data_IF_918284202121
#
_entry.id   IF_918284202121
#
_cell.length_a   1.000
_cell.length_b   1.000
_cell.length_c   1.000
_cell.angle_alpha   90.00
_cell.angle_beta   90.00
_cell.angle_gamma   90.00
#
_symmetry.space_group_name_H-M   'P 1'
#
loop_
_entity.id
_entity.type
_entity.pdbx_description
1 polymer ?
#
# COMPACT_ATOMS: atom_id res chain seq x y z
N UNK A 1 -34.19 -47.04 -2.17
CA UNK A 1 -33.76 -46.10 -3.40
C UNK A 1 -34.67 -45.28 -3.59
N UNK A 2 -34.84 -44.07 -3.06
CA UNK A 2 -35.63 -42.96 -3.34
C UNK A 2 -35.37 -42.18 -4.88
N UNK A 3 -35.71 -42.01 -5.75
CA UNK A 3 -35.48 -41.51 -6.96
C UNK A 3 -35.43 -39.38 -6.27
N UNK A 4 -34.20 -39.33 -6.29
CA UNK A 4 -33.92 -38.06 -6.45
C UNK A 4 -34.01 -37.34 -7.61
N UNK A 5 -35.60 -36.61 -7.76
CA UNK A 5 -36.13 -35.76 -8.85
C UNK A 5 -35.07 -35.35 -9.66
N UNK A 6 -34.78 -35.71 -11.27
CA UNK A 6 -33.59 -34.98 -12.06
C UNK A 6 -34.21 -33.54 -11.69
N UNK A 7 -35.50 -32.59 -11.71
CA UNK A 7 -35.51 -31.33 -10.72
C UNK A 7 -34.93 -30.72 -9.49
N UNK A 8 -34.22 -31.72 -9.10
CA UNK A 8 -33.57 -31.19 -7.80
C UNK A 8 -31.45 -31.18 -8.32
N UNK A 9 -31.40 -32.38 -8.94
CA UNK A 9 -29.91 -32.08 -9.57
C UNK A 9 -29.51 -30.92 -10.58
N UNK A 10 -31.02 -30.77 -11.30
CA UNK A 10 -30.27 -29.41 -12.42
C UNK A 10 -30.46 -27.71 -11.32
N UNK A 11 -31.68 -27.89 -10.39
CA UNK A 11 -31.41 -26.67 -9.23
C UNK A 11 -30.62 -26.82 -8.58
N UNK A 12 -29.70 -27.88 -8.00
CA UNK A 12 -28.86 -27.53 -7.39
C UNK A 12 -27.62 -27.28 -8.21
N UNK A 13 -27.25 -27.83 -9.52
CA UNK A 13 -25.87 -27.28 -10.81
C UNK A 13 -26.46 -26.35 -11.14
N UNK A 14 -27.74 -25.09 -10.99
CA UNK A 14 -27.54 -24.03 -11.52
C UNK A 14 -27.25 -22.68 -10.30
N UNK A 15 -27.58 -23.34 -9.10
CA UNK A 15 -27.13 -22.43 -7.58
C UNK A 15 -26.10 -22.77 -8.02
N UNK A 16 -25.06 -24.03 -7.94
CA UNK A 16 -23.56 -24.22 -8.03
C UNK A 16 -23.16 -22.93 -8.93
N UNK A 17 -23.45 -23.14 -9.92
CA UNK A 17 -22.91 -22.29 -11.51
C UNK A 17 -23.42 -21.08 -10.93
N UNK A 18 -24.18 -20.50 -10.39
CA UNK A 18 -24.69 -18.79 -9.91
C UNK A 18 -23.56 -18.88 -8.58
N UNK A 19 -23.36 -19.90 -7.67
CA UNK A 19 -22.05 -19.32 -6.77
C UNK A 19 -21.03 -18.81 -7.20
N UNK A 20 -20.54 -19.77 -8.32
CA UNK A 20 -19.29 -20.14 -9.14
C UNK A 20 -19.23 -18.47 -9.79
N UNK A 21 -20.27 -17.75 -10.15
CA UNK A 21 -20.68 -16.44 -10.98
C UNK A 21 -20.21 -15.08 -10.65
N UNK A 22 -20.42 -15.19 -9.06
CA UNK A 22 -19.80 -13.86 -8.09
C UNK A 22 -18.54 -13.71 -7.66
N UNK A 23 -17.34 -14.44 -8.26
CA UNK A 23 -15.98 -14.03 -7.96
C UNK A 23 -14.59 -13.52 -8.55
N UNK A 24 -15.22 -13.17 -9.25
CA UNK A 24 -14.38 -12.18 -10.42
C UNK A 24 -14.15 -10.16 -9.63
N UNK A 25 -13.87 -10.31 -8.62
CA UNK A 25 -14.16 -8.45 -8.23
C UNK A 25 -12.44 -8.63 -7.96
N UNK A 26 -12.06 -7.87 -9.59
CA UNK A 26 -11.25 -7.04 -8.97
C UNK A 26 -9.86 -6.96 -8.20
N UNK A 27 -9.08 -7.90 -9.35
CA UNK A 27 -7.16 -7.47 -8.78
C UNK A 27 -7.38 -5.96 -8.92
N UNK A 28 -7.95 -4.96 -8.18
CA UNK A 28 -7.86 -3.25 -8.17
C UNK A 28 -6.58 -3.12 -8.17
N UNK A 29 -5.81 -2.99 -9.52
CA UNK A 29 -4.47 -2.36 -9.14
C UNK A 29 -5.27 -0.15 -9.62
N UNK A 30 -5.39 -0.24 -8.10
CA UNK A 30 -6.00 0.85 -7.38
C UNK A 30 -4.67 1.82 -8.31
N UNK A 31 -5.50 2.96 -9.12
CA UNK A 31 -4.74 4.04 -9.30
C UNK A 31 -3.71 4.52 -8.10
N UNK A 32 -2.39 4.64 -8.10
CA UNK A 32 -1.72 5.79 -7.42
C UNK A 32 -2.18 6.54 -7.21
N UNK A 33 -2.61 7.25 -5.35
CA UNK A 33 -3.40 8.49 -5.22
C UNK A 33 -2.22 9.29 -5.38
N UNK A 34 -2.99 10.32 -5.71
CA UNK A 34 -2.00 11.75 -6.09
C UNK A 34 -1.66 12.15 -4.57
N UNK A 35 0.08 12.66 -4.86
CA UNK A 35 0.30 12.83 -3.43
C UNK A 35 -0.19 13.64 -3.03
N UNK A 36 -0.46 14.41 -1.81
CA UNK A 36 -0.98 15.40 -1.04
C UNK A 36 -0.10 16.32 -1.22
N UNK A 37 -0.27 17.39 -1.42
CA UNK A 37 0.69 18.70 -1.07
C UNK A 37 1.19 18.80 -0.18
N UNK A 38 2.30 18.72 -0.08
CA UNK A 38 3.34 19.34 1.11
C UNK A 38 2.13 20.52 1.94
N UNK A 39 1.78 20.79 3.07
CA UNK A 39 1.48 22.48 3.00
C UNK A 39 2.80 22.91 3.69
N UNK A 40 3.05 23.56 3.87
CA UNK A 40 4.37 24.27 4.35
C UNK A 40 3.61 25.22 5.49
N UNK A 41 4.47 25.32 6.48
CA UNK A 41 4.18 26.20 7.83
C UNK A 41 4.61 27.75 7.04
N UNK A 42 3.92 28.55 6.38
CA UNK A 42 4.07 29.99 6.12
C UNK A 42 4.22 31.03 7.49
N UNK A 43 5.12 31.54 7.35
CA UNK A 43 4.99 32.56 8.07
C UNK A 43 4.61 33.44 7.69
N UNK A 44 4.22 34.88 8.22
CA UNK A 44 3.26 35.75 8.07
C UNK A 44 3.74 36.75 7.01
N UNK A 45 3.64 36.46 5.55
CA UNK A 45 4.34 37.32 4.98
C UNK A 45 4.26 39.35 4.81
N UNK A 46 5.16 39.91 5.04
CA UNK A 46 5.07 41.22 5.59
C UNK A 46 3.92 42.27 4.27
N UNK A 47 2.81 42.70 4.67
CA UNK A 47 2.03 43.19 3.76
C UNK A 47 2.85 44.08 3.53
N UNK A 48 2.17 44.74 1.67
CA UNK A 48 3.24 46.03 1.56
C UNK A 48 2.66 47.29 2.49
N UNK A 49 3.48 48.01 2.56
CA UNK A 49 3.54 49.18 3.14
C UNK A 49 3.13 50.56 2.23
N UNK A 50 1.83 50.88 2.34
CA UNK A 50 1.21 52.12 1.84
C UNK A 50 2.29 53.13 2.15
N UNK A 51 2.83 53.75 1.09
CA UNK A 51 3.68 55.03 0.71
C UNK A 51 5.45 54.27 0.56
N UNK A 52 5.40 53.14 0.69
CA UNK A 52 6.87 52.66 0.60
C UNK A 52 7.13 52.58 -1.07
N UNK A 53 8.59 52.79 -1.37
CA UNK A 53 8.85 52.98 -2.78
C UNK A 53 9.51 51.31 -3.10
N UNK A 54 9.75 51.13 -2.15
CA UNK A 54 10.37 49.82 -2.38
C UNK A 54 8.89 48.52 -2.02
N UNK A 55 8.41 47.62 -3.18
CA UNK A 55 7.86 46.57 -3.29
C UNK A 55 8.14 45.41 -3.22
N UNK A 56 8.24 44.57 -1.97
CA UNK A 56 8.74 43.11 -1.85
C UNK A 56 8.25 42.20 -3.27
N UNK A 57 8.69 42.61 -4.47
CA UNK A 57 8.19 41.79 -5.54
C UNK A 57 9.23 41.21 -6.49
N UNK A 58 9.19 40.26 -7.50
CA UNK A 58 9.94 39.63 -8.19
C UNK A 58 11.19 40.33 -8.34
N UNK A 59 12.09 39.99 -8.06
CA UNK A 59 13.40 40.61 -8.44
C UNK A 59 14.11 40.53 -9.68
N UNK A 60 13.83 41.53 -10.49
CA UNK A 60 14.81 41.26 -12.02
C UNK A 60 16.32 40.99 -11.91
N UNK A 61 16.72 39.71 -12.12
CA UNK A 61 18.05 39.52 -11.56
C UNK A 61 19.02 39.41 -12.61
N UNK A 62 19.85 40.48 -12.99
CA UNK A 62 20.26 40.80 -14.19
C UNK A 62 21.71 39.89 -14.47
N UNK A 63 22.13 39.77 -13.30
CA UNK A 63 23.23 39.21 -13.12
C UNK A 63 23.44 37.19 -12.40
N UNK A 64 22.13 36.74 -11.94
CA UNK A 64 22.27 35.70 -11.20
C UNK A 64 22.51 34.40 -12.20
N UNK A 65 23.03 33.53 -11.69
CA UNK A 65 22.80 32.22 -12.01
C UNK A 65 21.58 31.50 -12.21
N UNK A 66 21.05 31.06 -13.95
CA UNK A 66 20.25 30.54 -13.81
C UNK A 66 19.42 29.25 -13.50
N UNK A 67 19.58 29.16 -12.12
CA UNK A 67 18.77 28.55 -10.86
C UNK A 67 17.59 28.27 -10.69
N UNK A 68 16.91 27.02 -11.08
CA UNK A 68 15.23 27.59 -10.41
C UNK A 68 15.40 27.97 -9.09
N UNK A 69 14.46 29.09 -8.72
CA UNK A 69 14.10 29.95 -7.52
C UNK A 69 12.84 29.92 -7.40
N UNK A 70 12.10 30.65 -8.12
CA UNK A 70 11.07 30.96 -8.33
C UNK A 70 9.25 30.31 -8.59
N UNK A 71 8.84 29.99 -8.05
CA UNK A 71 7.50 29.31 -8.22
C UNK A 71 6.92 28.87 -9.84
N UNK A 72 7.22 27.89 -10.59
CA UNK A 72 6.66 27.71 -11.87
C UNK A 72 8.30 27.44 -12.11
N UNK A 73 9.37 27.14 -11.73
CA UNK A 73 10.39 26.93 -12.41
C UNK A 73 11.02 25.60 -12.48
N UNK A 74 11.67 24.82 -13.48
CA UNK A 74 11.90 23.32 -13.51
C UNK A 74 12.83 23.37 -12.91
N UNK A 75 13.33 22.09 -12.65
CA UNK A 75 14.15 21.65 -12.08
C UNK A 75 14.43 19.94 -12.41
N UNK A 76 15.94 19.51 -12.22
CA UNK A 76 15.63 18.01 -12.49
C UNK A 76 16.16 17.30 -11.30
N UNK A 77 15.32 16.38 -10.73
CA UNK A 77 15.59 15.39 -9.78
C UNK A 77 16.04 14.15 -10.27
N UNK A 78 17.67 13.75 -9.81
CA UNK A 78 18.37 12.30 -10.46
C UNK A 78 17.81 11.58 -9.01
N UNK A 79 17.36 10.60 -9.72
CA UNK A 79 17.09 9.42 -8.60
C UNK A 79 18.02 8.32 -8.69
N UNK A 80 18.31 7.98 -7.05
CA UNK A 80 19.43 7.27 -6.69
C UNK A 80 18.98 6.61 -5.88
N UNK A 81 18.31 5.62 -5.75
CA UNK A 81 17.27 4.99 -4.80
C UNK A 81 17.37 3.41 -4.18
N UNK A 82 18.03 2.59 -3.44
CA UNK A 82 18.34 1.53 -3.03
C UNK A 82 17.69 1.35 -1.58
N UNK A 83 16.92 0.50 -1.96
CA UNK A 83 16.06 0.23 -0.29
C UNK A 83 16.18 -1.18 -0.14
N UNK A 84 16.67 -1.67 0.82
CA UNK A 84 16.73 -2.93 1.16
C UNK A 84 15.94 -3.36 2.55
N UNK A 85 14.56 -3.99 2.25
CA UNK A 85 13.87 -4.26 3.59
C UNK A 85 13.72 -5.63 3.89
N UNK A 86 13.94 -5.95 5.02
CA UNK A 86 13.88 -7.29 5.70
C UNK A 86 13.02 -7.07 6.86
N UNK A 87 12.26 -7.58 6.42
CA UNK A 87 10.88 -8.35 7.82
C UNK A 87 11.18 -9.27 7.81
N UNK A 88 11.58 -9.71 9.23
CA UNK A 88 11.28 -10.76 9.92
C UNK A 88 10.04 -11.11 10.81
N UNK A 89 9.02 -11.57 10.32
CA UNK A 89 8.02 -12.25 11.30
C UNK A 89 7.55 -13.18 11.87
N UNK A 90 7.76 -13.96 13.46
CA UNK A 90 7.52 -14.74 13.82
C UNK A 90 6.20 -14.72 14.49
N UNK A 91 5.27 -16.16 13.96
CA UNK A 91 4.21 -16.44 14.16
C UNK A 91 4.17 -17.42 15.49
N UNK A 92 3.76 -16.81 16.65
CA UNK A 92 3.10 -18.75 16.93
C UNK A 92 1.93 -18.37 17.71
N UNK A 93 1.03 -18.89 17.19
CA UNK A 93 -0.36 -19.27 17.93
C UNK A 93 -0.52 -20.62 18.63
N UNK A 94 -1.20 -20.63 19.67
CA UNK A 94 -1.18 -21.47 20.21
C UNK A 94 -2.51 -21.96 20.49
N UNK A 95 -3.44 -22.33 19.95
CA UNK A 95 -5.02 -23.25 20.23
C UNK A 95 -5.22 -24.26 20.80
N UNK A 96 -5.44 -24.19 22.11
CA UNK A 96 -6.19 -25.64 22.97
C UNK A 96 -8.03 -24.95 23.14
N UNK A 97 -8.58 -26.16 22.43
CA UNK A 97 -9.80 -26.41 22.57
C UNK A 97 -9.87 -27.23 23.13
N UNK A 98 -10.80 -27.33 24.51
CA UNK A 98 -11.03 -28.60 24.85
C UNK A 98 -12.92 -27.89 24.72
N UNK A 99 -13.43 -29.02 24.26
CA UNK A 99 -14.71 -29.33 23.92
C UNK A 99 -15.11 -30.13 24.77
N UNK A 100 -15.68 -29.88 26.15
CA UNK A 100 -16.12 -30.83 26.88
C UNK A 100 -17.68 -31.27 27.06
N UNK A 101 -18.25 -32.09 26.26
CA UNK A 101 -19.88 -32.09 26.43
C UNK A 101 -19.85 -33.02 27.82
N UNK A 102 -20.81 -32.18 28.09
CA UNK A 102 -20.93 -32.78 29.16
C UNK A 102 -22.37 -33.79 28.74
N UNK A 103 -22.07 -34.87 30.02
CA UNK A 103 -23.47 -36.19 29.30
C UNK A 103 -24.84 -35.33 29.12
N UNK A 104 -25.24 -36.24 28.29
CA UNK A 104 -26.55 -35.54 27.81
C UNK A 104 -27.77 -36.40 29.00
N UNK A 105 -28.12 -35.95 30.06
CA UNK A 105 -29.14 -36.41 30.71
C UNK A 105 -30.92 -36.49 30.77
N UNK A 106 -31.24 -37.69 30.24
CA UNK A 106 -32.06 -37.56 29.89
C UNK A 106 -33.24 -38.18 30.76
N UNK A 107 -34.10 -36.91 31.31
CA UNK A 107 -35.01 -36.63 32.59
C UNK A 107 -34.10 -37.12 34.09
N UNK A 108 -33.21 -36.39 33.81
CA UNK A 108 -31.86 -36.28 35.57
C UNK A 108 -31.54 -37.49 35.44
N UNK A 109 -31.57 -38.40 34.60
CA UNK A 109 -30.15 -39.77 35.30
C UNK A 109 -29.26 -40.02 34.03
N UNK A 110 -28.05 -40.46 34.51
CA UNK A 110 -26.81 -40.31 33.30
C UNK A 110 -26.67 -41.92 32.83
N UNK A 111 -27.25 -42.32 31.31
CA UNK A 111 -27.12 -43.15 30.45
C UNK A 111 -26.28 -44.44 30.53
N UNK A 112 -26.19 -44.85 31.23
CA UNK A 112 -24.67 -45.88 31.79
C UNK A 112 -25.29 -47.09 31.70
N UNK A 113 -24.39 -47.91 31.20
CA UNK A 113 -24.37 -49.59 30.91
C UNK A 113 -23.12 -49.89 31.67
N UNK A 114 -23.38 -50.70 32.52
CA UNK A 114 -22.65 -51.68 33.63
C UNK A 114 -22.31 -50.43 34.38
N UNK A 115 -22.34 -49.56 34.62
CA UNK A 115 -21.28 -48.46 35.57
C UNK A 115 -20.28 -47.58 34.57
N UNK A 116 -20.06 -47.69 33.80
CA UNK A 116 -19.65 -46.88 32.46
C UNK A 116 -20.59 -46.15 31.74
N UNK A 117 -20.13 -44.72 31.50
CA UNK A 117 -21.05 -43.74 30.60
C UNK A 117 -20.85 -43.58 29.19
N UNK A 118 -21.62 -44.57 28.82
CA UNK A 118 -21.76 -44.74 26.98
C UNK A 118 -21.42 -43.66 26.22
N UNK A 119 -22.11 -42.48 26.47
CA UNK A 119 -22.02 -40.93 25.82
C UNK A 119 -21.50 -39.94 25.99
N UNK A 120 -20.06 -40.36 26.73
CA UNK A 120 -18.83 -39.52 27.45
C UNK A 120 -18.16 -39.58 26.23
N UNK A 121 -18.53 -38.68 25.08
CA UNK A 121 -17.43 -37.86 24.20
C UNK A 121 -16.69 -37.20 24.42
N UNK A 122 -15.58 -37.58 24.83
CA UNK A 122 -14.35 -36.07 25.17
C UNK A 122 -13.41 -36.08 23.60
N UNK A 123 -13.52 -34.88 23.32
CA UNK A 123 -12.92 -34.43 22.15
C UNK A 123 -12.08 -33.79 22.01
N UNK A 124 -10.59 -33.71 22.63
CA UNK A 124 -9.30 -32.92 22.85
C UNK A 124 -8.94 -32.64 21.51
N UNK A 125 -8.77 -31.45 20.77
CA UNK A 125 -7.58 -31.33 20.02
C UNK A 125 -7.04 -30.23 20.42
N UNK A 126 -5.71 -30.15 20.27
CA UNK A 126 -4.12 -29.09 20.17
C UNK A 126 -3.77 -29.13 18.75
N UNK A 127 -3.50 -27.38 18.55
CA UNK A 127 -3.25 -26.63 16.56
C UNK A 127 -2.26 -26.08 17.29
N UNK A 128 -0.81 -26.74 17.24
CA UNK A 128 0.40 -25.96 17.04
C UNK A 128 0.84 -25.35 16.31
N UNK A 129 0.71 -23.94 15.75
CA UNK A 129 1.34 -23.35 14.64
C UNK A 129 2.49 -22.24 14.93
N UNK A 130 3.57 -22.93 14.46
CA UNK A 130 4.87 -22.31 13.83
C UNK A 130 4.92 -21.68 12.91
N UNK A 131 4.18 -20.14 12.71
CA UNK A 131 5.27 -20.00 10.64
C UNK A 131 6.34 -18.79 11.30
N UNK A 132 7.46 -19.23 10.58
CA UNK A 132 8.59 -18.36 10.04
C UNK A 132 8.72 -17.49 8.78
N UNK A 133 8.26 -16.66 9.07
CA UNK A 133 8.21 -15.42 7.37
C UNK A 133 9.31 -14.99 7.65
N UNK A 134 10.49 -15.03 7.00
CA UNK A 134 11.53 -14.39 6.26
C UNK A 134 11.07 -13.36 4.99
N UNK A 135 11.16 -12.43 4.85
CA UNK A 135 10.82 -11.50 4.20
C UNK A 135 11.88 -10.91 3.72
N UNK A 136 12.33 -10.67 2.58
CA UNK A 136 13.63 -10.13 1.83
C UNK A 136 13.29 -9.08 0.73
N UNK A 137 13.02 -7.97 0.81
CA UNK A 137 13.12 -6.90 -0.31
C UNK A 137 13.69 -6.19 -0.82
N UNK A 138 14.34 -6.30 -2.24
CA UNK A 138 15.43 -5.55 -2.55
C UNK A 138 14.73 -4.79 -3.91
N UNK A 139 15.02 -3.39 -4.04
CA UNK A 139 14.12 -2.49 -4.76
C UNK A 139 15.55 -1.50 -5.10
N UNK A 140 15.59 -1.42 -6.36
CA UNK A 140 16.90 -0.33 -6.85
C UNK A 140 15.92 0.83 -7.76
N UNK A 141 15.94 1.83 -7.73
CA UNK A 141 15.20 2.70 -8.81
C UNK A 141 16.37 3.60 -8.99
N UNK A 142 16.63 4.07 -10.35
CA UNK A 142 17.42 4.91 -11.19
C UNK A 142 16.45 5.65 -12.21
N UNK A 143 16.95 7.00 -12.35
CA UNK A 143 16.36 7.77 -13.29
C UNK A 143 16.21 9.28 -12.83
N UNK A 144 15.69 9.81 -13.76
CA UNK A 144 15.91 11.43 -14.17
C UNK A 144 14.18 11.99 -14.34
N UNK A 145 13.54 12.71 -13.48
CA UNK A 145 12.61 13.56 -13.16
C UNK A 145 12.81 15.18 -13.00
N UNK A 146 11.88 15.64 -13.83
CA UNK A 146 11.51 16.90 -14.13
C UNK A 146 10.52 16.87 -13.03
N UNK A 147 10.58 18.36 -12.35
CA UNK A 147 9.77 18.44 -10.87
C UNK A 147 9.55 20.42 -11.50
N UNK A 148 8.11 20.60 -10.77
CA UNK A 148 8.42 22.09 -10.97
C UNK A 148 8.42 22.60 -9.87
N UNK A 149 8.62 23.86 -9.30
CA UNK A 149 8.80 24.34 -8.42
C UNK A 149 6.99 24.86 -7.93
N UNK A 150 6.53 24.36 -7.10
CA UNK A 150 5.22 24.73 -6.41
C UNK A 150 5.06 25.82 -5.60
N UNK A 151 5.74 26.28 -4.61
CA UNK A 151 5.91 27.02 -3.66
C UNK A 151 7.56 27.22 -3.16
N UNK A 152 7.88 28.86 -2.95
CA UNK A 152 9.08 28.92 -2.13
C UNK A 152 8.40 29.28 -0.46
N UNK A 153 9.61 28.79 0.02
CA UNK A 153 9.16 28.74 1.54
C UNK A 153 9.59 30.01 1.74
N UNK A 154 9.11 30.59 3.04
CA UNK A 154 10.16 32.07 3.64
C UNK A 154 11.44 31.90 3.98
N UNK A 155 11.94 30.63 4.11
CA UNK A 155 13.27 30.40 4.36
C UNK A 155 13.91 30.68 3.05
N UNK A 156 13.54 30.74 1.89
CA UNK A 156 14.07 30.64 0.92
C UNK A 156 14.26 29.18 -0.24
N UNK A 157 13.52 28.04 0.82
CA UNK A 157 13.62 26.78 0.07
C UNK A 157 12.50 26.29 -0.55
N UNK A 158 12.53 25.54 -1.48
CA UNK A 158 11.73 25.15 -2.95
C UNK A 158 10.57 24.07 -2.48
N UNK A 159 9.49 23.72 -2.68
CA UNK A 159 8.39 22.62 -2.51
C UNK A 159 8.58 22.58 -3.70
N UNK A 160 9.07 21.20 -4.49
CA UNK A 160 9.36 21.20 -5.74
C UNK A 160 7.78 20.01 -5.43
N UNK A 161 7.62 19.37 -7.05
CA UNK A 161 6.44 18.66 -7.27
C UNK A 161 6.69 17.87 -8.89
N UNK A 162 6.80 16.99 -9.29
CA UNK A 162 6.17 15.99 -10.37
C UNK A 162 6.20 15.00 -10.30
N UNK A 163 5.76 14.51 -11.74
CA UNK A 163 5.38 13.32 -12.28
C UNK A 163 5.71 12.64 -13.40
N UNK A 164 6.55 11.67 -13.76
CA UNK A 164 7.03 11.08 -15.35
C UNK A 164 6.04 9.57 -15.18
N UNK A 165 5.02 10.37 -16.82
CA UNK A 165 4.35 9.01 -16.79
C UNK A 165 5.01 8.41 -18.48
N UNK A 166 5.24 7.11 -18.51
CA UNK A 166 6.17 6.60 -19.36
C UNK A 166 5.28 5.18 -19.36
N UNK A 167 4.94 5.03 -21.30
CA UNK A 167 4.47 3.56 -21.59
C UNK A 167 5.16 3.06 -21.81
N UNK A 168 5.43 1.89 -22.06
CA UNK A 168 6.75 0.72 -21.98
C UNK A 168 5.90 -0.78 -22.45
N UNK A 169 5.99 -1.25 -23.52
CA UNK A 169 5.39 -2.39 -24.45
C UNK A 169 4.34 -2.51 -24.06
N UNK A 170 3.39 -2.89 -22.90
CA UNK A 170 2.25 -3.72 -22.70
C UNK A 170 2.14 -3.33 -21.16
N UNK A 171 2.67 -1.68 -20.85
CA UNK A 171 2.46 -1.14 -19.05
C UNK A 171 2.86 0.26 -19.29
N UNK A 172 1.58 0.83 -18.23
CA UNK A 172 1.85 1.88 -17.84
C UNK A 172 2.67 2.45 -16.61
N UNK A 173 4.00 2.94 -16.60
CA UNK A 173 4.88 3.13 -15.50
C UNK A 173 4.85 4.79 -14.59
N UNK A 174 4.30 4.89 -13.67
CA UNK A 174 4.56 6.18 -13.28
C UNK A 174 5.37 6.51 -12.01
N UNK A 175 5.92 7.82 -11.90
CA UNK A 175 7.24 8.15 -11.07
C UNK A 175 6.78 9.32 -10.68
N UNK A 176 6.37 9.25 -9.85
CA UNK A 176 5.83 10.62 -9.32
C UNK A 176 7.01 11.05 -7.50
N UNK A 177 7.26 12.64 -7.76
CA UNK A 177 8.13 12.99 -6.66
C UNK A 177 8.15 14.59 -6.29
N UNK A 178 8.16 14.47 -4.52
CA UNK A 178 8.07 15.95 -4.46
C UNK A 178 8.88 15.69 -3.04
N UNK A 179 9.27 16.84 -2.69
CA UNK A 179 10.27 17.12 -1.56
C UNK A 179 10.42 18.83 -1.40
N UNK A 180 10.87 18.69 -0.56
CA UNK A 180 11.60 20.26 -0.09
C UNK A 180 13.24 20.70 -0.55
N UNK A 181 13.41 21.28 -1.50
CA UNK A 181 14.66 21.73 -2.01
C UNK A 181 15.54 22.90 -1.67
N UNK A 182 16.76 22.89 -1.47
CA UNK A 182 17.29 23.85 -1.00
C UNK A 182 17.98 24.95 -2.22
N UNK A 183 17.92 25.89 -2.76
CA UNK A 183 18.61 26.36 -3.56
C UNK A 183 19.84 26.32 -3.96
N UNK A 184 20.43 26.54 -2.45
CA UNK A 184 22.51 25.78 -2.68
C UNK A 184 22.35 24.60 -3.20
N UNK A 185 21.97 23.37 -2.89
CA UNK A 185 21.94 22.19 -4.14
C UNK A 185 21.63 21.70 -5.01
N UNK A 186 20.95 23.00 -5.57
CA UNK A 186 20.66 23.19 -7.25
C UNK A 186 22.33 23.30 -8.10
N UNK A 187 22.39 22.21 -8.94
CA UNK A 187 23.47 22.57 -10.11
C UNK A 187 23.12 23.98 -10.34
N UNK A 188 24.51 24.02 -11.30
CA UNK A 188 24.21 24.92 -12.22
C UNK A 188 23.20 24.44 -13.80
N UNK A 189 23.31 23.67 -13.80
CA UNK A 189 22.44 22.40 -14.82
C UNK A 189 21.45 22.39 -14.31
N UNK A 190 20.72 23.03 -12.92
CA UNK A 190 18.95 22.52 -12.60
C UNK A 190 19.23 21.25 -11.96
N UNK A 191 19.99 20.32 -11.70
CA UNK A 191 19.49 19.44 -11.66
C UNK A 191 20.15 18.95 -9.71
N UNK A 192 19.23 18.43 -9.31
CA UNK A 192 19.47 18.00 -7.41
C UNK A 192 19.41 16.36 -7.35
N UNK A 193 20.68 15.93 -6.58
CA UNK A 193 20.06 14.27 -6.41
C UNK A 193 19.16 14.12 -5.34
N UNK A 194 18.53 13.25 -5.24
CA UNK A 194 17.17 12.52 -4.71
C UNK A 194 17.63 12.76 -3.23
N UNK A 195 18.84 12.46 -3.15
CA UNK A 195 19.17 12.16 -1.57
C UNK A 195 19.60 13.48 -0.49
N UNK A 196 19.58 15.01 -1.28
CA UNK A 196 19.46 16.34 -0.98
C UNK A 196 18.04 16.81 -0.87
N UNK A 197 17.21 16.01 -1.34
CA UNK A 197 16.00 16.57 -1.19
C UNK A 197 15.13 16.03 0.09
N UNK A 198 14.39 17.23 0.88
CA UNK A 198 14.23 16.71 2.40
C UNK A 198 12.94 16.35 2.05
N UNK A 199 12.21 15.70 3.47
CA UNK A 199 11.04 15.59 3.18
C UNK A 199 10.68 14.44 1.60
N UNK A 200 11.51 13.87 1.16
CA UNK A 200 11.32 13.50 -0.50
C UNK A 200 10.69 12.65 -0.30
N UNK A 201 9.36 12.44 -1.11
CA UNK A 201 8.03 11.35 -1.52
C UNK A 201 8.54 10.87 -3.04
N UNK A 202 9.29 9.62 -2.85
CA UNK A 202 8.80 9.43 -4.31
C UNK A 202 7.96 7.72 -4.25
N UNK A 203 7.38 7.90 -5.56
CA UNK A 203 6.28 6.92 -6.00
C UNK A 203 6.88 6.08 -7.06
N UNK A 204 6.97 5.15 -7.17
CA UNK A 204 7.44 4.12 -8.36
C UNK A 204 6.24 3.32 -8.09
N UNK A 205 5.70 3.35 -9.86
CA UNK A 205 4.17 2.10 -9.87
C UNK A 205 4.32 2.16 -11.69
N UNK A 206 3.98 0.78 -11.75
CA UNK A 206 3.48 0.12 -12.85
C UNK A 206 2.26 -0.92 -13.17
N UNK A 207 1.98 -0.44 -14.27
CA UNK A 207 0.81 -1.30 -13.83
C UNK A 207 0.72 -2.30 -15.47
N UNK A 208 0.42 -3.36 -15.25
CA UNK A 208 0.35 -4.55 -16.05
C UNK A 208 0.15 -6.16 -16.11
N UNK A 209 0.45 -7.00 -16.68
CA UNK A 209 -0.34 -8.06 -16.14
C UNK A 209 1.42 -8.72 -15.76
N UNK A 210 2.28 -8.42 -15.46
CA UNK A 210 3.18 -9.32 -15.07
C UNK A 210 2.98 -8.50 -13.14
N UNK A 211 2.40 -7.31 -13.34
CA UNK A 211 2.15 -6.97 -11.37
C UNK A 211 0.75 -7.57 -11.20
N UNK A 212 0.16 -7.47 -12.28
CA UNK A 212 -1.09 -8.49 -11.70
C UNK A 212 -1.01 -10.14 -11.11
N UNK A 213 0.23 -10.22 -11.61
CA UNK A 213 0.93 -11.90 -11.21
C UNK A 213 0.63 -11.98 -9.91
N UNK A 214 1.67 -10.68 -9.51
CA UNK A 214 1.93 -11.07 -8.10
C UNK A 214 0.78 -10.80 -6.97
N UNK A 215 -0.28 -10.73 -7.52
CA UNK A 215 -1.03 -10.24 -6.40
C UNK A 215 -1.96 -11.76 -6.37
N UNK A 216 -1.69 -11.97 -4.79
CA UNK A 216 -2.66 -13.09 -4.02
C UNK A 216 -3.92 -13.23 -4.95
N UNK A 217 -3.86 -15.07 -5.41
CA UNK A 217 -4.98 -15.32 -6.18
C UNK A 217 -6.14 -15.21 -5.02
N UNK A 218 -7.69 -15.46 -5.35
CA UNK A 218 -8.71 -15.20 -4.57
C UNK A 218 -8.63 -16.18 -3.80
N UNK A 219 -8.61 -17.98 -4.14
CA UNK A 219 -8.59 -18.95 -3.68
C UNK A 219 -7.29 -19.22 -2.37
N UNK A 220 -6.04 -18.48 -2.83
CA UNK A 220 -5.14 -18.13 -1.37
C UNK A 220 -5.89 -17.20 -0.47
N UNK A 221 -6.53 -16.45 -0.83
CA UNK A 221 -6.85 -15.33 0.28
C UNK A 221 -7.85 -15.72 0.70
N UNK A 222 -8.89 -16.49 0.33
CA UNK A 222 -9.52 -17.39 0.94
C UNK A 222 -9.64 -18.71 1.99
N UNK A 223 -8.29 -19.54 1.39
CA UNK A 223 -8.09 -20.24 2.86
C UNK A 223 -7.07 -19.83 3.97
N UNK A 224 -6.62 -18.52 3.66
CA UNK A 224 -5.98 -17.98 4.34
C UNK A 224 -6.66 -15.98 5.47
N UNK A 225 -7.76 -16.46 5.10
CA UNK A 225 -8.44 -15.30 5.77
C UNK A 225 -9.31 -15.39 7.20
N UNK A 226 -9.58 -14.98 8.42
CA UNK A 226 -9.79 -15.26 9.59
C UNK A 226 -11.04 -16.39 9.49
N UNK A 227 -12.15 -16.55 8.65
CA UNK A 227 -13.15 -16.55 8.54
C UNK A 227 -13.22 -18.07 8.48
N UNK A 228 -12.38 -19.25 8.44
CA UNK A 228 -12.38 -20.60 7.95
C UNK A 228 -11.16 -21.50 9.40
N UNK A 229 -12.33 -22.19 10.30
CA UNK A 229 -11.63 -22.78 11.37
C UNK A 229 -11.61 -24.17 11.16
N UNK A 230 -10.50 -24.68 9.94
CA UNK A 230 -9.53 -25.75 9.87
C UNK A 230 -8.76 -25.37 9.43
#
# INVERSE_FOLDING_TARGET
MSPISNFARTALACTVAALLGGCVIAGDVRPYPAMAPIQPIMPPQAEPTAGAIYAAGPTLQLYSDRRARDVGDLLTITLLENTTAQTSANTATNKESNLSLGTPSILGAPVTLGGKDILSATAKGARDFTGKGNSAQSNRLQGNVTVTVVQRLPNGNLVVQGQKNLRLNQGDELVQVQGIVRPGDIGADNTVPSSRVAEARIVYGGRGPVAQSNAMGWLSRFFNSGLTPF
#
